data_IF_099102697898
#
_entry.id   IF_099102697898
#
_cell.length_a   1.000
_cell.length_b   1.000
_cell.length_c   1.000
_cell.angle_alpha   90.00
_cell.angle_beta   90.00
_cell.angle_gamma   90.00
#
_symmetry.space_group_name_H-M   'P 1'
#
loop_
_entity.id
_entity.type
_entity.pdbx_description
1 polymer ?
#
# COMPACT_ATOMS: atom_id res chain seq x y z
N UNK A 1 8.82 89.42 45.20
CA UNK A 1 8.60 89.78 43.60
C UNK A 1 8.95 88.42 43.11
N UNK A 2 8.02 88.20 42.62
CA UNK A 2 6.12 88.18 42.42
C UNK A 2 5.68 86.92 41.80
N UNK A 3 4.39 86.65 41.90
CA UNK A 3 3.24 85.52 41.71
C UNK A 3 3.67 84.96 40.17
N UNK A 4 3.54 83.62 40.04
CA UNK A 4 2.05 83.21 39.72
C UNK A 4 2.20 81.92 38.75
N UNK A 5 0.97 81.62 39.26
CA UNK A 5 0.24 80.09 38.64
C UNK A 5 -0.19 80.12 37.24
N UNK A 6 -0.22 78.90 36.50
CA UNK A 6 -1.10 78.40 35.67
C UNK A 6 -0.13 77.15 34.95
N UNK A 7 -1.05 76.07 34.35
CA UNK A 7 -1.98 75.28 34.78
C UNK A 7 -2.09 74.09 33.43
N UNK A 8 -2.40 72.25 33.97
CA UNK A 8 -2.63 71.54 33.52
C UNK A 8 -1.79 70.66 32.65
N UNK A 9 -1.73 69.43 32.84
CA UNK A 9 -2.75 68.47 32.96
C UNK A 9 -2.63 67.23 32.28
N UNK A 10 -2.92 66.28 32.73
CA UNK A 10 -2.19 64.91 31.93
C UNK A 10 -2.07 63.68 32.93
N UNK A 11 -3.35 62.86 32.97
CA UNK A 11 -2.82 61.62 34.10
C UNK A 11 -2.70 60.69 33.11
N UNK A 12 -1.88 59.97 33.33
CA UNK A 12 -1.83 58.62 33.06
C UNK A 12 -0.66 57.60 33.68
N UNK A 13 -1.01 56.96 34.62
CA UNK A 13 -0.20 55.63 35.06
C UNK A 13 -1.24 54.58 34.67
N UNK A 14 0.00 53.53 34.13
CA UNK A 14 0.61 52.17 35.17
C UNK A 14 1.26 51.40 34.76
N UNK A 15 2.14 50.87 35.83
CA UNK A 15 2.70 49.71 35.88
C UNK A 15 3.85 48.98 34.71
N UNK A 16 5.14 49.04 35.12
CA UNK A 16 5.70 47.80 36.07
C UNK A 16 5.12 46.97 35.23
N UNK A 17 6.70 46.76 34.92
CA UNK A 17 7.31 45.12 34.96
C UNK A 17 8.49 45.08 35.16
N UNK A 18 9.22 44.76 36.44
CA UNK A 18 10.61 44.17 37.16
C UNK A 18 11.37 43.68 35.96
N UNK A 19 12.67 44.10 35.98
CA UNK A 19 13.28 43.43 35.17
C UNK A 19 14.05 42.26 36.10
N UNK A 20 13.71 41.11 35.67
CA UNK A 20 13.75 39.59 36.73
C UNK A 20 15.17 39.10 35.32
N UNK A 21 16.82 39.23 35.54
CA UNK A 21 17.31 38.49 35.31
C UNK A 21 17.53 37.03 35.61
N UNK A 22 16.63 36.14 34.30
CA UNK A 22 16.29 34.62 35.01
C UNK A 22 17.98 34.03 34.17
N UNK A 23 18.49 33.95 35.08
CA UNK A 23 19.57 32.99 34.89
C UNK A 23 18.68 31.60 34.07
N UNK A 24 19.30 31.08 32.46
CA UNK A 24 19.06 30.01 32.27
C UNK A 24 19.24 29.15 33.11
N UNK A 25 17.91 28.42 33.46
CA UNK A 25 17.78 26.60 34.39
C UNK A 25 18.50 26.15 33.48
N UNK A 26 19.24 25.30 33.51
CA UNK A 26 19.91 24.12 33.19
C UNK A 26 18.74 22.72 32.28
N UNK A 27 17.85 23.08 33.10
CA UNK A 27 16.53 22.64 32.27
C UNK A 27 15.89 22.73 31.47
N UNK A 28 16.11 24.32 30.83
CA UNK A 28 15.55 24.98 29.70
C UNK A 28 15.47 24.44 28.19
N UNK A 29 15.63 22.98 28.03
CA UNK A 29 15.94 22.47 27.25
C UNK A 29 14.45 22.59 26.30
N UNK A 30 14.53 23.84 25.62
CA UNK A 30 13.37 23.94 25.03
C UNK A 30 12.72 22.64 24.46
N UNK A 31 11.62 22.25 24.18
CA UNK A 31 10.64 21.19 23.44
C UNK A 31 10.64 21.57 21.82
N UNK A 32 11.74 22.43 21.50
CA UNK A 32 12.25 22.31 19.97
C UNK A 32 12.56 21.53 19.87
N UNK A 33 12.49 20.04 19.89
CA UNK A 33 12.24 18.52 19.22
C UNK A 33 11.87 18.58 17.94
N UNK A 34 12.61 18.63 16.43
CA UNK A 34 11.95 19.25 15.51
C UNK A 34 10.71 17.68 14.84
N UNK A 35 10.44 17.24 16.11
CA UNK A 35 9.32 16.51 15.51
C UNK A 35 8.26 17.04 14.82
N UNK A 36 7.81 18.51 15.14
CA UNK A 36 6.96 19.15 14.50
C UNK A 36 7.41 18.92 12.36
N UNK A 37 8.82 18.76 12.18
CA UNK A 37 9.09 19.01 10.83
C UNK A 37 9.67 17.45 10.61
N UNK A 38 9.24 16.48 11.21
CA UNK A 38 9.13 14.84 10.88
C UNK A 38 8.26 14.80 9.47
N UNK A 39 8.38 15.29 8.55
CA UNK A 39 8.04 14.65 7.57
C UNK A 39 8.29 13.42 7.22
N UNK A 40 7.13 12.28 7.52
CA UNK A 40 7.53 10.85 7.47
C UNK A 40 7.52 10.38 5.88
N UNK A 41 8.74 10.79 5.12
CA UNK A 41 9.40 10.62 3.98
C UNK A 41 9.73 8.60 4.06
N UNK A 42 9.29 8.30 2.49
CA UNK A 42 9.93 6.96 2.50
C UNK A 42 11.23 6.54 2.88
N UNK A 43 12.00 7.44 2.74
CA UNK A 43 13.25 7.22 3.58
C UNK A 43 13.34 6.34 4.96
N UNK A 44 12.31 7.25 5.83
CA UNK A 44 12.08 7.22 7.38
C UNK A 44 11.46 5.96 7.52
N UNK A 45 10.33 5.51 6.63
CA UNK A 45 9.72 4.74 6.50
C UNK A 45 10.39 3.39 6.15
N UNK A 46 11.35 3.14 5.34
CA UNK A 46 12.32 2.01 4.87
C UNK A 46 13.11 2.16 6.12
N UNK A 47 14.07 3.00 6.79
CA UNK A 47 14.40 2.96 7.55
C UNK A 47 13.48 1.85 8.62
N UNK A 48 12.60 2.31 9.06
CA UNK A 48 11.70 1.80 10.28
C UNK A 48 11.58 0.20 9.36
N UNK A 49 11.35 0.17 8.48
CA UNK A 49 10.92 -1.28 7.99
C UNK A 49 12.18 -2.28 7.74
N UNK A 50 13.59 -1.91 7.45
CA UNK A 50 14.82 -2.55 7.90
C UNK A 50 14.42 -2.92 9.15
N UNK A 51 14.56 -2.29 10.07
CA UNK A 51 14.38 -2.23 11.89
C UNK A 51 13.74 -3.76 11.96
N UNK A 52 12.08 -3.50 11.76
CA UNK A 52 11.26 -4.10 11.96
C UNK A 52 11.80 -5.76 11.39
N UNK A 53 12.00 -5.67 10.26
CA UNK A 53 12.51 -6.81 9.52
C UNK A 53 13.42 -7.90 10.17
N UNK A 54 15.12 -6.79 10.67
CA UNK A 54 15.90 -7.54 11.50
C UNK A 54 15.39 -8.02 12.32
N UNK A 55 14.28 -7.54 13.44
CA UNK A 55 13.98 -7.74 14.95
C UNK A 55 13.09 -9.42 14.67
N UNK A 56 12.01 -9.52 13.32
CA UNK A 56 11.74 -10.36 13.10
C UNK A 56 11.93 -11.43 12.64
N UNK A 57 13.44 -11.38 11.86
CA UNK A 57 14.01 -12.62 11.10
C UNK A 57 15.28 -13.13 12.44
N UNK A 58 15.46 -12.29 12.86
CA UNK A 58 17.00 -12.07 14.22
C UNK A 58 18.07 -12.27 13.53
N UNK A 59 17.93 -11.26 12.77
CA UNK A 59 19.34 -11.24 11.61
C UNK A 59 19.98 -9.64 12.12
N UNK A 60 20.90 -9.67 11.38
CA UNK A 60 21.98 -8.64 11.17
C UNK A 60 21.03 -7.42 10.35
N UNK A 61 21.06 -6.10 11.05
CA UNK A 61 20.69 -5.03 9.89
C UNK A 61 20.85 -4.96 8.62
N UNK A 62 22.56 -5.54 8.76
CA UNK A 62 23.55 -5.31 7.18
C UNK A 62 22.99 -6.40 6.43
N UNK A 63 22.86 -7.71 7.09
CA UNK A 63 22.37 -8.57 6.51
C UNK A 63 20.84 -8.45 5.15
N UNK A 64 19.51 -8.09 6.32
CA UNK A 64 18.62 -7.24 5.91
C UNK A 64 18.43 -6.94 4.87
N UNK A 65 19.17 -5.55 5.04
CA UNK A 65 19.92 -4.69 3.61
C UNK A 65 20.54 -5.36 2.64
N UNK A 66 21.09 -6.17 2.50
CA UNK A 66 21.33 -7.10 1.28
C UNK A 66 20.78 -7.29 0.72
N UNK A 67 20.07 -8.58 2.14
CA UNK A 67 18.24 -8.93 0.99
C UNK A 67 17.63 -8.17 0.26
N UNK A 68 17.40 -6.93 0.70
CA UNK A 68 16.73 -5.97 0.10
C UNK A 68 17.25 -5.49 -0.95
N UNK A 69 18.44 -5.21 -1.25
CA UNK A 69 18.64 -4.73 -2.26
C UNK A 69 18.93 -5.80 -3.20
N UNK A 70 19.40 -7.21 -2.91
CA UNK A 70 18.59 -8.35 -3.93
C UNK A 70 17.36 -7.88 -4.07
N UNK A 71 16.35 -8.22 -3.62
CA UNK A 71 14.76 -7.42 -3.79
C UNK A 71 14.86 -6.68 -4.96
N UNK A 72 15.27 -5.68 -4.83
CA UNK A 72 15.39 -4.78 -5.93
C UNK A 72 15.93 -4.44 -7.39
N UNK A 73 16.84 -5.49 -7.51
CA UNK A 73 17.28 -6.33 -8.53
C UNK A 73 16.59 -7.08 -9.20
N UNK A 74 15.99 -7.66 -8.16
CA UNK A 74 15.01 -8.77 -8.96
C UNK A 74 13.28 -8.02 -9.29
N UNK A 75 13.34 -7.36 -8.55
CA UNK A 75 11.68 -6.74 -8.70
C UNK A 75 11.84 -4.96 -9.32
N UNK A 76 12.58 -4.73 -10.40
CA UNK A 76 12.48 -3.49 -9.93
C UNK A 76 11.23 -2.16 -9.73
N UNK A 77 10.38 -2.98 -10.07
CA UNK A 77 8.96 -2.29 -10.16
C UNK A 77 8.50 -2.49 -8.64
N UNK A 78 8.96 -3.12 -7.55
CA UNK A 78 8.09 -2.93 -6.72
C UNK A 78 9.07 -1.90 -5.56
N UNK A 79 10.18 -1.35 -5.88
CA UNK A 79 10.64 -0.59 -5.12
C UNK A 79 10.07 1.26 -5.01
N UNK A 80 8.90 1.81 -5.77
CA UNK A 80 8.01 2.43 -5.18
C UNK A 80 6.79 2.09 -4.56
N UNK A 81 6.73 0.80 -4.58
CA UNK A 81 5.67 0.30 -3.45
C UNK A 81 6.35 0.17 -2.03
N UNK A 82 7.51 -0.43 -1.89
CA UNK A 82 8.07 -1.47 -0.83
C UNK A 82 8.02 -0.10 0.28
N UNK A 83 8.03 1.33 0.43
CA UNK A 83 7.55 1.91 1.11
C UNK A 83 6.11 2.07 1.83
N UNK A 84 5.53 1.92 1.58
CA UNK A 84 3.79 1.66 1.35
C UNK A 84 3.36 0.04 1.57
N UNK A 85 3.96 -0.96 1.51
CA UNK A 85 3.82 -1.96 1.93
C UNK A 85 3.76 -2.41 3.53
N UNK A 86 2.84 -3.42 3.72
CA UNK A 86 3.25 -3.86 4.66
C UNK A 86 4.21 -4.43 5.43
N UNK A 87 4.86 -4.25 6.47
CA UNK A 87 6.32 -4.76 7.04
C UNK A 87 5.82 -5.98 7.35
N UNK A 88 4.89 -7.22 7.40
CA UNK A 88 5.27 -8.87 7.33
C UNK A 88 4.72 -8.80 6.30
N UNK A 89 5.17 -8.36 5.02
CA UNK A 89 4.94 -8.40 3.36
C UNK A 89 6.23 -8.58 3.51
N UNK A 90 7.35 -7.51 3.52
CA UNK A 90 8.35 -6.92 3.19
C UNK A 90 9.20 -8.33 3.86
N UNK A 91 9.18 -8.81 5.20
CA UNK A 91 9.29 -9.42 5.59
C UNK A 91 9.94 -10.93 5.66
N UNK A 92 8.60 -11.25 5.11
CA UNK A 92 7.93 -12.18 4.27
C UNK A 92 9.17 -12.39 2.87
N UNK A 93 9.21 -11.47 2.12
CA UNK A 93 9.86 -11.74 0.88
C UNK A 93 11.02 -11.31 1.06
N UNK A 94 12.04 -10.95 1.82
CA UNK A 94 12.95 -10.90 2.45
C UNK A 94 13.79 -12.22 2.85
N UNK A 95 12.58 -12.86 3.68
CA UNK A 95 12.90 -13.72 4.29
C UNK A 95 13.63 -15.14 2.92
N UNK A 96 12.49 -15.31 1.77
CA UNK A 96 12.35 -15.88 0.89
C UNK A 96 13.32 -15.28 -0.26
N UNK A 97 13.69 -14.68 -0.68
CA UNK A 97 14.61 -13.85 -2.04
C UNK A 97 15.16 -14.99 -2.36
N UNK A 98 15.67 -16.01 -2.32
CA UNK A 98 16.20 -17.03 -3.26
C UNK A 98 15.33 -17.72 -3.71
N UNK A 99 14.34 -18.40 -3.21
CA UNK A 99 12.89 -19.12 -3.46
C UNK A 99 12.61 -18.07 -4.42
N UNK A 100 12.44 -16.63 -4.02
CA UNK A 100 11.61 -15.69 -5.62
C UNK A 100 12.58 -15.70 -6.78
N UNK A 101 13.68 -15.87 -7.29
CA UNK A 101 13.83 -16.01 -8.66
C UNK A 101 13.54 -17.25 -9.28
N UNK A 102 13.41 -18.10 -8.83
CA UNK A 102 12.75 -19.67 -9.52
C UNK A 102 11.42 -19.06 -9.56
N UNK A 103 10.89 -19.05 -8.34
CA UNK A 103 9.35 -18.60 -8.61
C UNK A 103 9.00 -17.25 -9.68
N UNK A 104 9.77 -16.62 -9.98
CA UNK A 104 9.46 -15.29 -11.23
C UNK A 104 9.39 -16.15 -12.29
N UNK A 105 10.27 -17.30 -12.47
CA UNK A 105 10.68 -17.71 -13.45
C UNK A 105 9.74 -19.28 -13.59
N UNK A 106 9.26 -19.51 -12.59
CA UNK A 106 7.88 -20.90 -13.18
C UNK A 106 6.55 -19.46 -13.56
N UNK A 107 6.56 -18.52 -12.51
CA UNK A 107 5.40 -17.47 -13.23
C UNK A 107 5.96 -17.21 -14.47
N UNK A 108 6.75 -16.89 -15.00
CA UNK A 108 7.03 -16.89 -16.76
C UNK A 108 6.92 -17.85 -17.26
N UNK A 109 7.10 -19.07 -17.03
CA UNK A 109 6.61 -20.43 -17.47
C UNK A 109 4.88 -20.48 -18.17
N UNK A 110 4.31 -20.26 -16.85
CA UNK A 110 3.10 -19.67 -16.86
C UNK A 110 1.89 -18.80 -17.75
N UNK A 111 2.70 -17.82 -17.45
CA UNK A 111 2.32 -16.44 -18.29
C UNK A 111 3.42 -15.60 -19.09
N UNK A 112 4.10 -16.21 -20.56
CA UNK A 112 5.38 -16.02 -21.16
C UNK A 112 5.10 -14.86 -21.72
N UNK A 113 3.82 -14.34 -22.07
CA UNK A 113 3.95 -12.75 -23.01
C UNK A 113 3.50 -11.78 -21.20
N UNK A 114 3.27 -11.85 -20.26
CA UNK A 114 3.03 -10.67 -19.08
C UNK A 114 4.28 -10.75 -18.15
N UNK A 115 4.69 -9.37 -17.99
CA UNK A 115 5.32 -8.63 -17.18
C UNK A 115 5.17 -9.45 -15.63
N UNK A 116 5.80 -10.99 -15.16
CA UNK A 116 5.81 -10.96 -13.55
C UNK A 116 6.55 -9.85 -12.80
N UNK A 117 7.35 -8.99 -13.17
CA UNK A 117 7.59 -8.03 -12.13
C UNK A 117 6.48 -7.22 -11.92
N UNK A 118 5.78 -6.45 -13.07
CA UNK A 118 4.59 -6.03 -12.38
C UNK A 118 3.57 -6.39 -11.98
N UNK A 119 3.42 -7.78 -11.92
CA UNK A 119 2.24 -8.60 -11.78
C UNK A 119 2.36 -8.68 -10.29
N UNK A 120 3.72 -9.43 -10.13
CA UNK A 120 4.29 -8.99 -8.29
C UNK A 120 4.71 -7.74 -7.87
N UNK A 121 4.78 -6.82 -8.72
CA UNK A 121 4.65 -5.22 -7.69
C UNK A 121 2.77 -4.86 -7.56
N UNK A 122 1.91 -5.40 -8.12
CA UNK A 122 0.54 -5.10 -7.80
C UNK A 122 -0.15 -6.66 -6.69
N UNK A 123 0.63 -7.54 -7.08
CA UNK A 123 0.22 -8.45 -5.61
C UNK A 123 1.49 -9.40 -5.37
N UNK A 124 2.18 -8.78 -4.27
CA UNK A 124 3.18 -9.42 -3.57
C UNK A 124 2.93 -11.02 -3.52
N UNK A 125 1.87 -10.99 -2.95
CA UNK A 125 1.37 -12.05 -2.20
C UNK A 125 1.42 -13.40 -2.99
N UNK A 126 1.50 -13.37 -4.41
CA UNK A 126 1.71 -14.38 -5.45
C UNK A 126 2.80 -15.01 -5.71
N UNK A 127 4.41 -13.70 -5.09
CA UNK A 127 5.44 -14.04 -4.78
C UNK A 127 5.71 -15.21 -3.91
N UNK A 128 4.82 -14.75 -2.95
CA UNK A 128 4.86 -15.90 -1.61
C UNK A 128 4.36 -17.46 -1.44
N UNK A 129 3.08 -17.25 -2.61
CA UNK A 129 3.04 -18.97 -2.79
C UNK A 129 4.17 -20.51 -2.73
N UNK A 130 3.72 -21.03 -2.27
CA UNK A 130 4.23 -22.08 -2.36
C UNK A 130 4.31 -23.00 -3.20
N UNK A 131 2.69 -23.29 -3.63
CA UNK A 131 2.41 -24.19 -4.62
C UNK A 131 2.19 -23.33 -5.93
N UNK A 132 2.34 -23.32 -6.92
CA UNK A 132 1.84 -22.88 -8.37
C UNK A 132 0.97 -23.46 -9.12
N UNK A 133 1.38 -25.02 -8.69
CA UNK A 133 0.09 -25.97 -9.65
C UNK A 133 -1.27 -25.37 -9.32
N UNK A 134 -1.47 -24.94 -8.77
CA UNK A 134 -2.73 -23.91 -8.56
C UNK A 134 -3.40 -23.05 -9.15
N UNK A 135 -2.00 -21.98 -9.59
CA UNK A 135 -1.99 -21.45 -10.73
C UNK A 135 -1.95 -21.45 -11.85
N UNK A 136 -1.64 -22.79 -12.32
CA UNK A 136 -1.32 -23.39 -13.38
C UNK A 136 -2.53 -23.45 -13.90
N UNK A 137 -3.16 -24.87 -13.21
CA UNK A 137 -4.34 -25.01 -13.14
C UNK A 137 -5.52 -24.16 -13.67
N UNK A 138 -5.70 -22.75 -12.72
CA UNK A 138 -6.22 -21.71 -13.20
C UNK A 138 -6.34 -20.95 -14.03
N UNK A 139 -5.23 -20.86 -14.44
CA UNK A 139 -4.84 -20.41 -15.93
C UNK A 139 -5.59 -21.39 -16.73
N UNK A 140 -5.11 -22.66 -16.82
CA UNK A 140 -5.74 -23.44 -17.72
C UNK A 140 -7.12 -23.76 -17.76
N UNK A 141 -7.67 -23.61 -16.96
CA UNK A 141 -9.06 -23.24 -16.68
C UNK A 141 -9.71 -22.23 -17.57
N UNK A 142 -9.13 -21.27 -17.03
CA UNK A 142 -9.49 -19.79 -17.84
C UNK A 142 -9.43 -19.85 -19.53
N UNK A 143 -8.14 -20.50 -19.65
CA UNK A 143 -8.19 -20.41 -21.65
C UNK A 143 -8.96 -21.27 -21.73
N UNK A 144 -9.25 -22.37 -21.08
CA UNK A 144 -10.65 -23.18 -22.04
C UNK A 144 -11.88 -22.22 -21.82
N UNK A 145 -12.11 -21.43 -20.70
CA UNK A 145 -13.23 -20.39 -20.60
C UNK A 145 -13.58 -19.18 -21.66
N UNK A 146 -12.34 -19.24 -21.50
CA UNK A 146 -12.34 -17.80 -22.83
C UNK A 146 -11.33 -17.49 -23.51
N UNK A 147 -10.94 -18.50 -24.79
CA UNK A 147 -10.01 -18.93 -25.72
C UNK A 147 -9.17 -17.57 -26.50
N UNK A 148 -10.36 -16.68 -26.50
CA UNK A 148 -10.03 -15.28 -27.47
C UNK A 148 -9.51 -14.63 -26.68
N UNK A 149 -9.44 -14.65 -25.21
CA UNK A 149 -8.81 -13.60 -24.30
C UNK A 149 -7.41 -13.54 -23.99
N UNK A 150 -6.77 -12.55 -24.16
CA UNK A 150 -5.56 -12.40 -23.76
C UNK A 150 -5.43 -12.50 -22.24
N UNK A 151 -5.33 -13.79 -21.78
CA UNK A 151 -4.88 -14.26 -20.37
C UNK A 151 -3.90 -13.62 -19.09
N UNK A 152 -2.39 -13.39 -20.06
CA UNK A 152 -1.52 -12.90 -19.52
C UNK A 152 -1.76 -11.07 -19.72
N UNK A 153 -2.32 -10.78 -20.21
CA UNK A 153 -2.59 -8.85 -20.05
C UNK A 153 -3.64 -8.90 -18.56
N UNK A 154 -4.52 -9.99 -19.12
CA UNK A 154 -5.38 -9.87 -18.06
C UNK A 154 -4.96 -10.17 -16.22
N UNK A 155 -4.12 -11.22 -16.66
CA UNK A 155 -3.88 -11.10 -14.83
C UNK A 155 -2.49 -9.98 -14.39
N UNK A 156 -1.51 -9.75 -15.47
CA UNK A 156 -0.93 -8.36 -15.12
C UNK A 156 -1.40 -6.98 -14.85
N UNK A 157 -2.73 -7.02 -15.50
CA UNK A 157 -3.61 -5.72 -14.44
C UNK A 157 -4.06 -6.27 -13.60
N UNK A 158 -4.63 -7.43 -13.11
CA UNK A 158 -5.48 -8.23 -12.38
C UNK A 158 -5.23 -9.52 -12.04
N UNK A 159 -4.27 -9.39 -10.81
CA UNK A 159 -3.67 -10.70 -9.91
C UNK A 159 -4.83 -11.35 -9.93
N UNK A 160 -6.15 -11.07 -9.20
CA UNK A 160 -7.04 -11.12 -8.19
C UNK A 160 -8.04 -12.70 -9.40
N UNK A 161 -7.72 -12.26 -11.07
CA UNK A 161 -8.77 -13.12 -11.39
C UNK A 161 -7.78 -14.85 -11.67
N UNK A 162 -6.68 -14.87 -10.69
CA UNK A 162 -6.38 -16.66 -10.88
C UNK A 162 -6.97 -17.08 -9.61
N UNK A 163 -7.72 -16.57 -8.75
CA UNK A 163 -8.71 -17.02 -8.30
C UNK A 163 -9.94 -17.39 -9.08
N UNK A 164 -9.75 -18.84 -9.47
CA UNK A 164 -11.07 -19.17 -10.77
C UNK A 164 -12.44 -19.52 -10.05
N UNK A 165 -12.48 -19.67 -8.46
CA UNK A 165 -14.15 -20.01 -8.33
C UNK A 165 -14.64 -18.52 -8.16
N UNK A 166 -13.53 -17.51 -7.29
CA UNK A 166 -14.34 -16.06 -7.47
C UNK A 166 -14.56 -15.53 -8.97
N UNK A 167 -13.81 -15.88 -9.96
CA UNK A 167 -13.56 -15.02 -11.52
C UNK A 167 -14.98 -15.81 -11.64
N UNK A 168 -15.67 -17.12 -11.54
CA UNK A 168 -16.19 -17.81 -11.85
C UNK A 168 -17.73 -17.14 -11.81
N UNK A 169 -17.99 -17.10 -9.77
CA UNK A 169 -19.09 -16.25 -9.52
C UNK A 169 -19.17 -14.96 -10.30
N UNK A 170 -17.97 -14.19 -10.46
CA UNK A 170 -18.34 -12.89 -11.28
C UNK A 170 -18.58 -12.94 -12.31
N UNK A 171 -18.06 -13.59 -13.12
CA UNK A 171 -18.72 -14.04 -14.61
C UNK A 171 -20.42 -14.34 -14.84
N UNK A 172 -20.65 -15.46 -14.14
CA UNK A 172 -21.97 -15.57 -13.46
C UNK A 172 -23.14 -14.30 -13.33
N UNK A 173 -22.63 -13.65 -12.22
CA UNK A 173 -22.89 -12.34 -12.23
C UNK A 173 -23.36 -11.26 -12.82
N UNK A 174 -21.92 -11.03 -13.80
CA UNK A 174 -22.03 -10.17 -15.03
C UNK A 174 -22.95 -10.86 -16.00
N UNK A 175 -23.16 -11.84 -16.62
CA UNK A 175 -23.54 -12.32 -17.34
C UNK A 175 -25.42 -12.15 -16.78
N UNK A 176 -25.73 -12.17 -15.65
CA UNK A 176 -27.18 -12.06 -14.92
C UNK A 176 -27.79 -10.30 -15.05
N UNK A 177 -26.59 -9.77 -14.67
CA UNK A 177 -26.55 -8.12 -15.02
C UNK A 177 -26.78 -7.65 -16.43
N UNK A 178 -26.02 -8.34 -17.11
CA UNK A 178 -26.11 -7.90 -18.47
C UNK A 178 -26.44 -8.65 -19.53
N UNK A 179 -27.48 -9.22 -19.66
CA UNK A 179 -28.19 -10.41 -20.77
C UNK A 179 -28.35 -9.71 -21.88
N UNK A 180 -27.52 -10.66 -22.90
CA UNK A 180 -27.64 -9.89 -24.47
C UNK A 180 -26.15 -9.42 -24.66
N UNK A 181 -25.11 -9.32 -23.56
CA UNK A 181 -23.72 -8.87 -23.84
C UNK A 181 -22.75 -10.00 -23.84
N UNK A 182 -21.83 -9.87 -24.69
CA UNK A 182 -20.88 -10.83 -24.81
C UNK A 182 -19.84 -10.73 -24.25
N UNK A 183 -19.50 -11.52 -22.51
CA UNK A 183 -18.64 -10.98 -21.42
C UNK A 183 -17.26 -11.36 -22.23
N UNK A 184 -17.16 -12.44 -23.09
CA UNK A 184 -15.75 -12.26 -23.58
C UNK A 184 -15.35 -11.38 -24.32
N UNK A 185 -16.45 -10.82 -25.20
CA UNK A 185 -15.67 -9.26 -25.57
C UNK A 185 -15.56 -8.12 -24.76
N UNK A 186 -16.68 -7.85 -23.59
CA UNK A 186 -16.68 -7.40 -22.54
C UNK A 186 -15.00 -7.60 -21.49
N UNK A 187 -14.83 -9.03 -21.23
CA UNK A 187 -13.18 -8.85 -20.85
C UNK A 187 -12.15 -8.69 -21.84
N UNK A 188 -11.75 -8.63 -23.19
CA UNK A 188 -11.17 -8.23 -23.73
C UNK A 188 -10.75 -6.81 -24.39
N UNK A 189 -11.95 -6.21 -24.24
CA UNK A 189 -12.20 -4.76 -24.15
C UNK A 189 -12.07 -4.00 -22.45
N UNK A 190 -12.23 -4.14 -21.39
CA UNK A 190 -12.31 -3.73 -20.20
C UNK A 190 -12.50 -5.05 -19.04
N UNK A 191 -11.29 -5.68 -19.13
CA UNK A 191 -11.27 -6.62 -17.61
C UNK A 191 -11.77 -6.18 -16.32
N UNK A 192 -11.49 -4.75 -16.01
CA UNK A 192 -11.80 -3.68 -14.78
C UNK A 192 -13.07 -4.06 -14.81
N UNK A 193 -13.98 -3.59 -15.82
CA UNK A 193 -15.50 -3.89 -15.66
C UNK A 193 -15.86 -4.89 -14.71
N UNK A 194 -16.00 -6.66 -15.53
CA UNK A 194 -15.96 -7.38 -15.07
C UNK A 194 -15.79 -8.04 -13.77
N UNK A 195 -14.70 -7.35 -13.25
CA UNK A 195 -13.70 -7.64 -11.32
C UNK A 195 -14.26 -6.48 -11.06
N UNK A 196 -15.47 -5.82 -11.42
CA UNK A 196 -16.34 -4.58 -10.51
C UNK A 196 -17.07 -6.07 -10.13
N UNK A 197 -18.04 -6.78 -10.45
CA UNK A 197 -19.08 -7.46 -10.31
C UNK A 197 -18.14 -8.52 -8.75
N UNK A 198 -16.51 -8.71 -9.22
CA UNK A 198 -15.84 -9.31 -8.01
C UNK A 198 -15.76 -8.79 -6.25
N UNK A 199 -16.24 -7.57 -6.96
CA UNK A 199 -15.63 -6.61 -5.37
C UNK A 199 -17.18 -6.11 -4.71
N UNK A 200 -18.40 -5.90 -5.87
CA UNK A 200 -19.51 -5.61 -5.78
C UNK A 200 -20.35 -6.46 -5.00
N UNK A 201 -20.20 -8.25 -5.12
CA UNK A 201 -20.96 -8.71 -4.37
C UNK A 201 -20.67 -8.68 -2.84
N UNK A 202 -19.78 -7.93 -2.36
CA UNK A 202 -19.42 -7.86 -0.79
C UNK A 202 -19.74 -6.41 -0.43
N UNK A 203 -21.32 -6.20 -1.10
CA UNK A 203 -22.04 -4.98 -0.68
C UNK A 203 -22.96 -5.45 0.48
N UNK A 204 -22.79 -4.33 1.54
CA UNK A 204 -23.31 -4.57 2.98
C UNK A 204 -24.40 -5.20 2.91
N UNK A 205 -25.27 -6.13 3.21
CA UNK A 205 -26.54 -6.30 3.11
C UNK A 205 -27.31 -5.60 4.15
N UNK A 206 -28.09 -4.50 3.50
CA UNK A 206 -28.86 -3.67 3.86
C UNK A 206 -29.95 -4.36 5.08
N UNK A 207 -29.25 -4.22 6.25
CA UNK A 207 -30.43 -4.39 7.67
C UNK A 207 -31.74 -3.70 7.31
N UNK A 208 -32.38 -4.82 7.79
CA UNK A 208 -33.96 -4.78 7.12
C UNK A 208 -34.50 -3.56 8.71
N UNK A 209 -34.36 -1.86 8.55
CA UNK A 209 -35.07 -1.14 9.51
C UNK A 209 -35.81 -1.89 10.24
N UNK A 210 -35.71 -1.91 11.61
CA UNK A 210 -36.97 -2.62 13.02
C UNK A 210 -38.37 -1.54 13.08
N UNK A 211 -38.96 -1.42 12.06
CA UNK A 211 -40.21 -0.94 12.49
C UNK A 211 -41.29 -0.68 11.57
N UNK A 212 -41.59 -1.56 10.36
CA UNK A 212 -43.15 -1.90 9.70
C UNK A 212 -44.03 -2.91 10.35
N UNK A 213 -45.05 -2.42 11.18
CA UNK A 213 -46.06 -3.36 11.67
C UNK A 213 -46.96 -2.82 11.08
#
# INVERSE_FOLDING_TARGET
MEDAWSVGGGEDYPAGVSSFGGENAPWGMGWQTSERNLVWNDELKMGLLKKIAAAELGIGAAEVEKKIATLQQLLPDIIPKMAQMKAQLLVRLAANVEQLAQRLLDLKLIFPSANVGLMVSKAPALALMENLDHIQQGADAFRRMLPDADLDMIVQEHASVLDTDTFKKALQEAQRLLPGMDVGELLSRDPGMVLQFQRGSTMIAYDPVPGQK
#
